data_IF_526470415726
#
_entry.id   IF_526470415726
#
_cell.length_a   1.000
_cell.length_b   1.000
_cell.length_c   1.000
_cell.angle_alpha   90.00
_cell.angle_beta   90.00
_cell.angle_gamma   90.00
#
_symmetry.space_group_name_H-M   'P 1'
#
loop_
_entity.id
_entity.type
_entity.pdbx_description
1 polymer ?
#
# COMPACT_ATOMS: atom_id res chain seq x y z
N UNK A 1 -19.69 7.08 12.75
CA UNK A 1 -18.36 7.92 12.12
C UNK A 1 -17.39 6.94 12.10
N UNK A 2 -16.73 6.69 10.68
CA UNK A 2 -15.70 5.38 10.35
C UNK A 2 -14.48 5.76 11.05
N UNK A 3 -13.44 5.53 11.66
CA UNK A 3 -12.28 5.94 11.87
C UNK A 3 -10.91 5.15 11.06
N UNK A 4 -10.64 5.80 10.09
CA UNK A 4 -9.68 5.15 9.37
C UNK A 4 -8.51 5.43 8.95
N UNK A 5 -7.47 4.88 9.32
CA UNK A 5 -5.62 5.11 9.34
C UNK A 5 -5.70 4.71 8.23
N UNK A 6 -5.15 5.80 7.81
CA UNK A 6 -3.80 5.81 6.27
C UNK A 6 -2.65 6.34 6.45
N UNK A 7 -1.83 5.33 6.51
CA UNK A 7 0.09 5.41 6.31
C UNK A 7 0.07 5.92 5.16
N UNK A 8 1.30 6.48 5.39
CA UNK A 8 2.45 6.88 4.48
C UNK A 8 1.62 8.55 3.97
N UNK A 9 0.57 8.69 4.98
CA UNK A 9 -0.43 9.93 4.10
C UNK A 9 0.52 11.29 4.13
N UNK A 10 1.76 11.74 4.31
CA UNK A 10 1.93 12.58 3.83
C UNK A 10 3.11 12.85 2.82
N UNK A 11 3.37 11.22 2.21
CA UNK A 11 3.73 11.19 0.84
C UNK A 11 3.41 11.25 -0.04
N UNK A 12 4.00 11.36 -1.50
CA UNK A 12 3.06 11.64 -2.56
C UNK A 12 1.53 10.94 -2.97
N UNK A 13 1.77 9.47 -3.39
CA UNK A 13 0.16 9.26 -3.17
C UNK A 13 -0.87 9.43 -2.13
N UNK A 14 0.05 9.43 -0.79
CA UNK A 14 -0.99 9.33 0.39
C UNK A 14 -1.41 10.29 0.63
N UNK A 15 -0.82 11.52 0.22
CA UNK A 15 -1.58 12.57 0.70
C UNK A 15 -2.81 13.31 -0.41
N UNK A 16 -2.53 12.70 -1.53
CA UNK A 16 -3.58 12.57 -2.43
C UNK A 16 -5.23 12.10 -1.71
N UNK A 17 -4.90 10.45 -0.97
CA UNK A 17 -5.76 9.94 -0.73
C UNK A 17 -6.29 9.90 0.89
N UNK A 18 -5.48 10.81 1.40
CA UNK A 18 -6.09 11.61 2.51
C UNK A 18 -6.83 12.72 2.38
N UNK A 19 -6.28 13.98 0.69
CA UNK A 19 -7.47 15.01 0.81
C UNK A 19 -8.39 14.69 0.55
N UNK A 20 -8.27 13.58 -0.12
CA UNK A 20 -9.66 12.46 -1.23
C UNK A 20 -10.35 12.47 0.07
N UNK A 21 -10.39 11.46 0.76
CA UNK A 21 -10.78 11.17 2.06
C UNK A 21 -11.72 11.87 3.29
N UNK A 22 -10.83 12.91 3.30
CA UNK A 22 -11.36 14.26 4.30
C UNK A 22 -11.94 15.32 3.55
N UNK A 23 -12.19 15.22 2.35
CA UNK A 23 -12.96 16.20 1.69
C UNK A 23 -14.02 15.47 1.33
N UNK A 24 -14.22 14.20 0.70
CA UNK A 24 -15.22 13.61 0.22
C UNK A 24 -15.91 13.30 1.30
N UNK A 25 -15.35 12.59 2.47
CA UNK A 25 -16.58 11.85 3.27
C UNK A 25 -16.10 12.43 4.68
N UNK A 26 -16.75 13.31 4.99
CA UNK A 26 -17.00 14.11 5.89
C UNK A 26 -17.44 13.45 7.28
N UNK A 27 -18.12 12.07 7.03
CA UNK A 27 -18.37 11.31 7.99
C UNK A 27 -17.22 10.37 8.63
N UNK A 28 -16.21 10.84 7.63
CA UNK A 28 -14.97 9.61 8.42
C UNK A 28 -14.01 10.04 9.09
N UNK A 29 -13.65 10.16 10.20
CA UNK A 29 -12.44 10.13 10.67
C UNK A 29 -11.26 9.92 10.37
N UNK A 30 -10.30 10.60 9.47
CA UNK A 30 -8.99 10.09 8.76
C UNK A 30 -7.78 10.44 9.50
N UNK A 31 -7.23 9.25 10.26
CA UNK A 31 -6.01 9.52 11.23
C UNK A 31 -4.83 9.09 10.17
N UNK A 32 -4.25 9.97 9.73
CA UNK A 32 -2.79 10.23 8.99
C UNK A 32 -1.60 10.12 9.62
N UNK A 33 -1.00 8.47 9.37
CA UNK A 33 0.16 7.95 9.96
C UNK A 33 1.57 8.39 9.37
N UNK A 34 2.31 8.87 9.47
CA UNK A 34 3.35 8.95 8.70
C UNK A 34 4.79 9.31 9.69
N UNK A 35 6.21 8.21 9.58
CA UNK A 35 6.98 8.46 9.76
C UNK A 35 8.13 9.82 9.83
N UNK A 36 7.53 10.86 8.53
CA UNK A 36 8.39 11.76 8.33
C UNK A 36 9.65 11.65 7.95
N UNK A 37 9.73 10.46 7.10
CA UNK A 37 11.15 10.31 6.20
C UNK A 37 11.17 10.90 4.83
N UNK A 38 12.38 10.77 4.21
CA UNK A 38 12.95 11.18 2.76
C UNK A 38 11.46 11.68 1.80
N UNK A 39 10.45 11.38 2.08
CA UNK A 39 9.28 10.89 1.02
C UNK A 39 8.23 11.95 1.37
N UNK A 40 8.33 12.40 3.16
CA UNK A 40 7.23 12.87 4.17
C UNK A 40 6.99 14.42 4.45
N UNK A 41 6.52 14.56 3.45
CA UNK A 41 5.95 16.30 3.70
C UNK A 41 4.59 16.72 3.67
N UNK A 42 4.35 17.23 4.80
CA UNK A 42 3.35 17.65 5.89
C UNK A 42 2.39 18.73 4.76
N UNK A 43 3.62 19.52 4.22
CA UNK A 43 3.34 20.94 3.52
C UNK A 43 2.12 20.57 2.17
N UNK A 44 2.03 18.90 1.83
CA UNK A 44 1.33 18.62 0.76
C UNK A 44 -0.18 18.44 1.69
N UNK A 45 -0.45 18.69 3.04
CA UNK A 45 -1.74 18.43 3.44
C UNK A 45 -1.93 19.88 4.31
N UNK A 46 -1.50 20.96 3.63
CA UNK A 46 -2.06 22.13 4.23
C UNK A 46 -2.86 22.96 4.20
N UNK A 47 -4.15 22.09 3.06
CA UNK A 47 -4.83 22.71 2.76
C UNK A 47 -6.24 22.04 3.83
N UNK A 48 -5.84 21.01 4.62
CA UNK A 48 -6.54 20.03 5.31
C UNK A 48 -6.54 20.39 6.67
N UNK A 49 -5.24 20.53 6.64
CA UNK A 49 -4.68 20.36 8.34
C UNK A 49 -5.41 20.62 9.61
N UNK A 50 -6.69 21.78 9.27
CA UNK A 50 -7.21 22.30 9.76
C UNK A 50 -8.52 21.60 10.59
N UNK A 51 -8.75 20.86 9.05
CA UNK A 51 -10.20 19.68 8.92
C UNK A 51 -10.04 18.90 10.88
N UNK A 52 -11.85 19.11 10.99
CA UNK A 52 -11.92 18.90 12.55
C UNK A 52 -12.37 17.30 12.58
N UNK A 53 -12.27 16.37 10.90
CA UNK A 53 -12.44 15.13 10.55
C UNK A 53 -10.81 14.15 10.25
N UNK A 54 -9.43 15.50 10.56
CA UNK A 54 -8.35 15.09 10.02
C UNK A 54 -7.19 15.07 11.50
N UNK A 55 -6.47 14.09 11.64
CA UNK A 55 -5.74 14.34 12.64
C UNK A 55 -4.68 13.22 12.10
N UNK A 56 -3.26 14.15 12.36
CA UNK A 56 -1.89 13.46 12.22
C UNK A 56 -1.54 13.12 13.04
N UNK A 57 -0.63 12.03 13.12
CA UNK A 57 0.40 11.15 14.02
C UNK A 57 1.50 11.17 13.19
N UNK A 58 2.69 11.47 14.15
CA UNK A 58 4.04 10.93 13.49
C UNK A 58 4.39 9.40 13.90
N UNK A 59 4.60 8.66 13.49
CA UNK A 59 4.82 7.38 14.25
C UNK A 59 5.42 6.62 13.02
N UNK A 60 6.20 5.30 13.29
CA UNK A 60 6.48 4.30 12.89
C UNK A 60 5.53 2.85 13.08
N UNK A 61 5.56 2.25 11.54
CA UNK A 61 4.34 1.73 11.30
C UNK A 61 5.23 -0.16 12.23
N UNK A 62 6.45 0.28 12.25
CA UNK A 62 7.30 -1.20 13.08
C UNK A 62 7.30 -0.78 14.48
N UNK A 63 6.33 0.12 15.06
CA UNK A 63 6.30 0.34 16.54
C UNK A 63 5.21 -0.11 16.74
N UNK A 64 5.03 -1.84 17.07
CA UNK A 64 3.82 -2.53 17.45
C UNK A 64 2.80 -1.68 18.68
N UNK A 65 3.27 -1.57 19.31
CA UNK A 65 2.72 -0.69 20.70
C UNK A 65 2.04 0.22 20.22
N UNK A 66 2.82 1.35 19.69
CA UNK A 66 1.94 2.79 18.82
C UNK A 66 0.59 2.04 17.84
N UNK A 67 1.05 1.14 17.32
CA UNK A 67 0.37 0.55 16.29
C UNK A 67 -1.32 0.09 16.72
N UNK A 68 -0.57 -0.62 18.05
CA UNK A 68 -2.00 -1.06 18.69
C UNK A 68 -2.41 0.02 19.73
N UNK A 69 -2.23 0.63 20.43
CA UNK A 69 -2.49 1.92 20.45
C UNK A 69 -3.16 2.72 19.60
N UNK A 70 -2.78 3.01 18.83
CA UNK A 70 -3.76 3.44 17.83
C UNK A 70 -5.23 3.05 17.50
N UNK A 71 -5.12 1.93 17.17
CA UNK A 71 -6.32 0.73 17.06
C UNK A 71 -7.02 1.56 18.01
N UNK A 72 -6.56 1.38 19.11
CA UNK A 72 -7.96 1.23 20.77
C UNK A 72 -8.11 2.31 20.75
N UNK A 73 -7.55 3.42 20.75
CA UNK A 73 -7.70 5.16 21.22
C UNK A 73 -8.34 5.46 20.07
N UNK A 74 -8.17 5.63 18.81
CA UNK A 74 -9.14 6.00 17.85
C UNK A 74 -10.00 5.15 17.05
N UNK A 75 -10.72 3.85 17.76
CA UNK A 75 -11.53 2.61 17.54
C UNK A 75 -11.34 2.22 16.21
N UNK A 76 -10.48 2.18 15.18
CA UNK A 76 -10.33 1.90 14.29
C UNK A 76 -10.94 1.46 13.39
N UNK A 77 -11.83 1.33 12.36
CA UNK A 77 -12.64 0.38 11.37
C UNK A 77 -11.82 0.26 10.13
N UNK A 78 -11.09 0.94 9.83
CA UNK A 78 -10.03 0.47 8.42
C UNK A 78 -8.81 1.19 8.80
N UNK A 79 -7.92 0.22 7.83
CA UNK A 79 -6.88 0.77 7.22
C UNK A 79 -5.90 1.20 5.60
N UNK A 80 -5.88 2.03 5.23
CA UNK A 80 -5.19 2.28 4.00
C UNK A 80 -4.24 1.76 4.25
N UNK A 81 -3.00 1.38 3.96
CA UNK A 81 -1.69 0.85 3.86
C UNK A 81 -1.26 1.67 2.50
N UNK A 82 -0.35 2.45 2.42
CA UNK A 82 0.84 2.92 1.70
C UNK A 82 1.85 3.33 1.89
N UNK A 83 2.59 3.25 3.41
CA UNK A 83 3.53 3.55 3.95
C UNK A 83 4.89 2.31 3.31
N UNK A 84 5.51 3.00 2.70
CA UNK A 84 6.47 1.70 2.52
C UNK A 84 7.78 2.48 1.45
N UNK A 85 8.86 1.74 1.60
CA UNK A 85 10.05 1.98 1.13
C UNK A 85 9.85 1.85 -0.04
N UNK A 86 10.20 2.67 -1.28
CA UNK A 86 9.64 2.59 -2.55
C UNK A 86 10.59 2.58 -3.93
N UNK A 87 11.80 2.98 -3.56
CA UNK A 87 12.64 3.31 -4.45
C UNK A 87 13.73 2.13 -5.04
N UNK A 88 13.48 1.47 -5.83
CA UNK A 88 14.45 0.17 -6.17
C UNK A 88 16.06 0.25 -5.99
N UNK A 89 16.66 1.80 -6.75
CA UNK A 89 18.29 1.73 -6.61
C UNK A 89 18.32 1.86 -4.77
N UNK A 90 17.53 2.47 -4.32
CA UNK A 90 17.99 2.41 -2.80
C UNK A 90 17.54 0.77 -2.14
N UNK A 91 16.77 0.19 -2.69
CA UNK A 91 16.39 -1.27 -2.24
C UNK A 91 17.62 -2.03 -2.17
N UNK A 92 18.81 -1.90 -3.62
CA UNK A 92 20.13 -2.73 -4.00
C UNK A 92 21.28 -2.17 -2.56
N UNK A 93 20.77 -0.69 -2.59
CA UNK A 93 22.19 -0.34 -1.56
C UNK A 93 22.12 -0.63 -0.01
N UNK A 94 20.41 -0.90 0.45
CA UNK A 94 19.99 -0.97 1.64
C UNK A 94 18.53 -2.11 1.59
N UNK A 95 18.61 -3.23 1.50
CA UNK A 95 18.14 -4.19 1.74
C UNK A 95 16.95 -4.24 2.70
N UNK A 96 17.80 -3.95 3.84
CA UNK A 96 17.37 -4.10 5.19
C UNK A 96 16.24 -3.08 5.65
N UNK A 97 16.52 -2.33 5.16
CA UNK A 97 15.56 -0.80 5.29
C UNK A 97 14.39 -1.56 4.83
N UNK A 98 14.48 -2.09 3.73
CA UNK A 98 13.05 -2.31 2.96
C UNK A 98 12.27 -3.43 3.53
N UNK A 99 12.75 -4.88 4.14
CA UNK A 99 12.64 -5.78 4.63
C UNK A 99 11.67 -4.89 5.85
N UNK A 100 12.50 -4.37 6.97
CA UNK A 100 12.11 -3.69 7.94
C UNK A 100 10.49 -2.95 7.90
N UNK A 101 10.81 -2.63 6.80
CA UNK A 101 9.39 -1.28 6.75
C UNK A 101 8.44 -2.32 6.12
N UNK A 102 8.97 -2.84 4.77
CA UNK A 102 7.48 -3.14 4.11
C UNK A 102 7.17 -4.76 4.55
N UNK A 103 7.94 -5.49 5.09
CA UNK A 103 7.58 -6.81 5.72
C UNK A 103 7.35 -6.72 7.09
N UNK A 104 8.35 -6.40 8.12
CA UNK A 104 7.94 -6.40 9.15
C UNK A 104 6.93 -5.38 9.63
N UNK A 105 6.79 -4.25 8.68
CA UNK A 105 6.10 -2.73 9.39
C UNK A 105 4.46 -3.24 9.11
N UNK A 106 4.04 -3.74 8.23
CA UNK A 106 2.89 -4.24 7.57
C UNK A 106 2.34 -5.41 7.95
N UNK A 107 3.12 -6.25 8.86
CA UNK A 107 2.89 -7.41 9.76
C UNK A 107 2.96 -6.91 11.08
N UNK A 108 3.16 -5.62 11.30
CA UNK A 108 2.90 -4.81 12.78
C UNK A 108 1.13 -4.55 12.37
N UNK A 109 1.15 -3.69 11.54
CA UNK A 109 -0.53 -3.32 11.34
C UNK A 109 -1.25 -4.22 11.61
N UNK A 110 -1.02 -5.17 10.66
CA UNK A 110 -1.91 -6.46 10.81
C UNK A 110 -2.17 -7.24 11.82
N UNK A 111 -0.86 -7.22 12.47
CA UNK A 111 -1.34 -7.81 14.08
C UNK A 111 -1.99 -7.14 14.63
N UNK A 112 -1.69 -5.74 15.07
CA UNK A 112 -2.13 -5.03 15.57
C UNK A 112 -3.81 -4.76 15.42
N UNK A 113 -4.13 -4.73 14.23
CA UNK A 113 -5.22 -4.61 13.93
C UNK A 113 -6.22 -5.78 14.46
N UNK A 114 -5.88 -7.07 14.23
CA UNK A 114 -6.04 -8.33 14.55
C UNK A 114 -6.57 -8.28 15.83
N UNK A 115 -5.25 -7.95 16.50
CA UNK A 115 -5.82 -7.99 18.20
C UNK A 115 -6.78 -7.14 18.28
N UNK A 116 -7.11 -5.72 18.16
CA UNK A 116 -8.01 -5.03 18.02
C UNK A 116 -9.45 -5.52 17.83
N UNK A 117 -9.86 -5.39 16.82
CA UNK A 117 -10.63 -6.21 15.83
C UNK A 117 -11.25 -7.21 16.56
N UNK A 118 -10.42 -8.37 16.71
CA UNK A 118 -10.71 -9.79 17.45
C UNK A 118 -11.54 -9.49 18.82
N UNK A 119 -10.82 -8.15 19.81
CA UNK A 119 -11.23 -7.72 20.78
C UNK A 119 -12.45 -7.45 21.07
N UNK A 120 -13.59 -6.76 19.81
CA UNK A 120 -14.84 -6.19 20.31
C UNK A 120 -15.78 -7.46 20.05
N UNK A 121 -17.01 -6.96 20.18
CA UNK A 121 -18.09 -7.96 19.86
C UNK A 121 -18.61 -8.14 18.80
N UNK A 122 -18.32 -7.39 17.61
CA UNK A 122 -18.91 -7.66 16.36
C UNK A 122 -17.13 -7.77 15.47
N UNK A 123 -16.21 -8.71 16.31
CA UNK A 123 -14.88 -8.60 14.97
C UNK A 123 -14.68 -7.91 14.25
N UNK A 124 -15.07 -8.67 13.21
CA UNK A 124 -13.99 -8.28 11.91
C UNK A 124 -15.67 -7.64 10.94
N UNK A 125 -16.61 -7.58 11.53
CA UNK A 125 -17.91 -7.20 10.59
C UNK A 125 -17.88 -5.41 10.52
N UNK A 126 -18.10 -5.21 9.38
CA UNK A 126 -17.78 -3.26 8.80
C UNK A 126 -15.98 -3.29 8.82
N UNK A 127 -14.82 -3.68 9.48
CA UNK A 127 -13.50 -3.82 9.13
C UNK A 127 -13.51 -3.73 7.75
N UNK A 128 -12.29 -3.27 7.75
CA UNK A 128 -11.13 -3.26 6.16
C UNK A 128 -9.69 -3.10 6.27
N UNK A 129 -9.10 -3.98 5.78
CA UNK A 129 -7.21 -3.50 5.63
C UNK A 129 -6.98 -3.31 4.17
N UNK A 130 -7.13 -2.62 3.95
CA UNK A 130 -6.69 -2.15 2.20
C UNK A 130 -4.86 -1.86 2.12
N UNK A 131 -4.38 -2.55 1.24
CA UNK A 131 -3.05 -2.90 1.66
C UNK A 131 -2.34 -2.05 -0.40
N UNK A 132 -1.58 -1.62 -0.61
CA UNK A 132 -0.93 -0.76 -1.54
C UNK A 132 -0.33 -1.78 -1.69
N UNK A 133 -0.18 -2.85 -2.75
CA UNK A 133 1.10 -2.97 -3.53
C UNK A 133 1.42 -2.36 -5.40
N UNK A 134 2.14 -3.44 -5.53
CA UNK A 134 2.89 -2.69 -7.02
C UNK A 134 2.91 -3.95 -8.14
N UNK A 135 2.76 -3.43 -8.79
CA UNK A 135 3.08 -4.18 -10.32
C UNK A 135 4.28 -5.18 -10.43
N UNK A 136 5.33 -4.51 -10.02
CA UNK A 136 6.59 -4.78 -10.01
C UNK A 136 6.92 -6.33 -9.00
N UNK A 137 5.67 -6.73 -8.35
CA UNK A 137 5.26 -7.89 -7.51
C UNK A 137 5.61 -9.36 -8.75
N UNK A 138 4.75 -9.13 -9.78
CA UNK A 138 5.28 -9.73 -11.21
C UNK A 138 6.02 -10.07 -11.90
N UNK A 139 7.08 -9.20 -11.71
CA UNK A 139 8.57 -9.35 -12.55
C UNK A 139 8.41 -8.39 -13.56
N UNK A 140 9.23 -8.38 -15.01
CA UNK A 140 9.21 -7.70 -16.43
C UNK A 140 8.56 -8.72 -16.96
N UNK A 141 7.70 -7.85 -17.95
CA UNK A 141 6.91 -8.25 -18.65
C UNK A 141 8.18 -8.35 -20.31
N UNK A 142 8.08 -9.75 -20.85
CA UNK A 142 8.49 -10.06 -21.55
C UNK A 142 8.05 -9.47 -23.06
N UNK A 143 8.71 -8.68 -23.55
CA UNK A 143 8.53 -7.94 -24.59
C UNK A 143 9.27 -8.67 -25.71
N UNK A 144 8.69 -9.40 -26.35
CA UNK A 144 9.19 -10.24 -27.64
C UNK A 144 8.76 -9.70 -29.01
N UNK A 145 9.31 -9.46 -29.87
CA UNK A 145 8.55 -9.36 -31.23
C UNK A 145 8.69 -10.45 -31.58
N UNK A 146 7.24 -10.53 -32.92
CA UNK A 146 7.20 -11.71 -33.17
C UNK A 146 8.34 -12.81 -33.77
N UNK A 147 9.68 -11.98 -33.87
CA UNK A 147 10.95 -12.52 -34.72
C UNK A 147 11.49 -13.19 -33.31
N UNK A 148 11.56 -12.90 -31.88
CA UNK A 148 12.07 -12.93 -30.72
C UNK A 148 13.03 -11.85 -30.32
N UNK A 149 13.15 -10.63 -31.21
CA UNK A 149 13.90 -9.99 -30.94
C UNK A 149 13.03 -8.59 -29.75
N UNK A 150 13.52 -8.62 -28.76
CA UNK A 150 12.86 -7.28 -27.89
C UNK A 150 12.05 -6.18 -28.28
N UNK A 151 11.58 -5.86 -28.20
CA UNK A 151 10.77 -4.56 -28.87
C UNK A 151 11.23 -3.65 -28.19
N UNK A 152 11.68 -2.66 -28.64
CA UNK A 152 11.56 -1.27 -27.93
C UNK A 152 10.20 -0.83 -27.44
N UNK A 153 10.32 -0.29 -26.20
CA UNK A 153 9.42 0.27 -25.61
C UNK A 153 8.23 1.26 -25.67
N UNK A 154 9.01 1.97 -26.76
CA UNK A 154 8.55 3.63 -27.66
C UNK A 154 7.78 2.77 -28.94
N UNK A 155 7.52 1.81 -29.24
CA UNK A 155 7.35 1.30 -30.81
C UNK A 155 5.79 0.62 -30.73
N UNK A 156 5.18 0.41 -29.89
CA UNK A 156 3.65 0.06 -29.60
C UNK A 156 2.79 1.25 -29.39
N UNK A 157 3.60 2.30 -28.65
CA UNK A 157 2.46 2.96 -28.03
C UNK A 157 2.67 4.18 -29.25
N UNK A 158 3.27 4.03 -30.09
CA UNK A 158 3.48 5.04 -31.20
C UNK A 158 2.35 5.09 -32.53
N UNK A 159 2.25 3.75 -32.29
CA UNK A 159 1.39 2.58 -33.99
C UNK A 159 0.16 2.64 -33.83
N UNK A 160 -0.67 3.02 -32.83
CA UNK A 160 -2.21 3.03 -32.97
C UNK A 160 -3.03 1.66 -33.32
N UNK A 161 -2.33 0.77 -33.39
CA UNK A 161 -2.20 -0.04 -33.94
C UNK A 161 -2.79 -1.34 -33.19
N UNK A 162 -4.31 -1.98 -32.79
CA UNK A 162 -4.45 -3.05 -32.59
C UNK A 162 -3.76 -3.47 -31.18
N UNK A 163 -4.82 -3.49 -30.16
CA UNK A 163 -5.51 -4.15 -29.19
C UNK A 163 -5.03 -4.98 -28.90
N UNK A 164 -5.37 -5.94 -29.96
CA UNK A 164 -5.54 -7.36 -29.79
C UNK A 164 -4.27 -7.82 -29.68
N UNK A 165 -2.88 -7.76 -29.84
CA UNK A 165 -1.80 -7.75 -29.49
C UNK A 165 -1.26 -7.72 -27.43
N UNK A 166 -1.84 -7.32 -27.19
CA UNK A 166 -1.75 -6.60 -25.71
C UNK A 166 -1.96 -8.12 -24.51
N UNK A 167 -2.86 -8.70 -24.81
CA UNK A 167 -3.33 -10.41 -24.46
C UNK A 167 -2.12 -10.73 -23.77
N UNK A 168 -1.23 -11.28 -24.13
CA UNK A 168 0.22 -11.47 -23.66
C UNK A 168 1.26 -10.71 -22.89
N UNK A 169 0.72 -9.44 -23.08
CA UNK A 169 1.95 -8.52 -22.51
C UNK A 169 1.58 -7.80 -21.23
N UNK A 170 0.12 -8.49 -20.24
CA UNK A 170 -0.19 -7.20 -19.47
C UNK A 170 0.03 -8.85 -18.48
N UNK A 171 0.13 -8.15 -17.12
CA UNK A 171 0.01 -8.68 -15.75
C UNK A 171 -1.65 -9.18 -15.66
N UNK A 172 -1.90 -10.60 -15.28
CA UNK A 172 -3.39 -10.92 -14.94
C UNK A 172 -3.41 -11.30 -13.57
N UNK A 173 -4.81 -11.05 -12.87
CA UNK A 173 -4.83 -11.73 -11.72
C UNK A 173 -4.21 -13.22 -11.72
N UNK A 174 -4.29 -14.03 -12.71
CA UNK A 174 -3.28 -15.30 -12.81
C UNK A 174 -1.40 -15.20 -12.46
N UNK A 175 -1.18 -14.27 -13.00
CA UNK A 175 -0.06 -14.18 -13.04
C UNK A 175 0.64 -14.05 -12.03
N UNK A 176 1.69 -15.11 -11.75
CA UNK A 176 2.61 -15.58 -10.84
C UNK A 176 3.47 -14.53 -10.42
N UNK A 177 4.05 -14.53 -8.87
CA UNK A 177 4.80 -13.25 -8.25
C UNK A 177 6.19 -13.83 -8.78
N UNK A 178 7.10 -12.68 -9.15
CA UNK A 178 8.22 -13.28 -9.82
C UNK A 178 8.94 -12.32 -9.54
N UNK A 179 9.08 -11.35 -8.51
CA UNK A 179 9.62 -10.24 -8.21
C UNK A 179 11.78 -10.00 -8.15
N UNK A 180 11.93 -9.16 -8.78
CA UNK A 180 13.67 -9.41 -9.26
C UNK A 180 14.45 -7.97 -8.31
N UNK A 181 13.55 -7.40 -7.64
CA UNK A 181 14.51 -6.62 -6.50
C UNK A 181 14.38 -6.63 -5.33
N UNK A 182 15.06 -6.14 -4.31
CA UNK A 182 14.99 -6.60 -3.04
C UNK A 182 13.58 -5.35 -2.69
N UNK A 183 13.29 -4.46 -3.41
CA UNK A 183 12.07 -3.43 -3.25
C UNK A 183 10.48 -4.27 -3.88
N UNK A 184 10.77 -5.34 -4.73
CA UNK A 184 9.85 -6.02 -5.08
C UNK A 184 9.23 -7.32 -4.61
N UNK A 185 10.68 -7.49 -3.99
CA UNK A 185 10.68 -8.89 -2.94
C UNK A 185 10.20 -8.67 -1.81
N UNK A 186 10.51 -7.39 -1.15
CA UNK A 186 9.84 -7.03 0.14
C UNK A 186 7.97 -6.91 -0.01
N UNK A 187 8.20 -5.73 -0.76
CA UNK A 187 5.85 -5.92 -1.31
C UNK A 187 5.41 -7.10 -1.79
N UNK A 188 5.94 -7.97 -2.45
CA UNK A 188 5.36 -9.25 -2.90
C UNK A 188 5.56 -10.46 -1.66
N UNK A 189 6.50 -9.96 -0.28
CA UNK A 189 6.30 -10.99 1.27
C UNK A 189 5.26 -10.52 1.66
N UNK A 190 5.04 -8.62 2.16
CA UNK A 190 4.01 -8.48 2.82
C UNK A 190 2.90 -8.85 2.00
N UNK A 191 2.65 -8.57 0.48
CA UNK A 191 1.32 -9.54 -0.01
C UNK A 191 0.58 -10.60 0.54
N UNK A 192 1.93 -11.61 0.64
CA UNK A 192 2.05 -12.76 1.31
C UNK A 192 1.33 -12.71 2.70
N UNK A 193 1.64 -11.70 3.48
CA UNK A 193 1.16 -11.36 4.85
C UNK A 193 -0.06 -11.19 4.77
N UNK A 194 -0.36 -10.13 3.89
CA UNK A 194 -2.01 -10.19 4.04
C UNK A 194 -2.97 -10.85 3.70
N UNK A 195 -2.81 -11.95 2.65
CA UNK A 195 -3.43 -13.06 2.37
C UNK A 195 -3.30 -14.14 2.95
N UNK A 196 -1.98 -14.13 4.42
CA UNK A 196 -2.26 -15.17 5.02
C UNK A 196 -3.12 -15.02 6.22
N UNK A 197 -3.23 -13.60 6.44
CA UNK A 197 -4.14 -12.97 7.61
C UNK A 197 -5.59 -13.39 7.07
N UNK A 198 -5.69 -12.90 5.82
CA UNK A 198 -6.98 -13.65 4.98
C UNK A 198 -7.21 -14.99 5.54
N UNK A 199 -6.79 -15.65 5.06
CA UNK A 199 -6.78 -17.01 4.63
C UNK A 199 -6.64 -17.86 6.18
N UNK A 200 -5.89 -17.61 7.24
CA UNK A 200 -5.61 -17.86 8.14
C UNK A 200 -6.81 -17.65 9.54
N UNK A 201 -6.80 -16.03 9.64
CA UNK A 201 -7.91 -15.68 10.60
C UNK A 201 -9.17 -14.96 9.99
N UNK A 202 -9.77 -15.40 8.38
CA UNK A 202 -10.71 -14.43 8.11
C UNK A 202 -10.40 -12.86 8.18
N UNK A 203 -9.38 -12.68 8.09
CA UNK A 203 -9.26 -10.64 8.07
C UNK A 203 -9.75 -10.26 6.85
N UNK A 204 -10.59 -9.49 7.04
CA UNK A 204 -11.01 -8.69 5.81
C UNK A 204 -9.90 -7.68 4.90
N UNK A 205 -9.01 -8.35 4.42
CA UNK A 205 -8.14 -7.87 3.77
C UNK A 205 -8.39 -7.54 1.89
N UNK A 206 -8.01 -6.24 1.23
CA UNK A 206 -7.73 -6.25 -0.07
C UNK A 206 -6.09 -6.15 -0.55
N UNK A 207 -5.62 -6.38 -1.11
CA UNK A 207 -4.26 -6.41 -2.04
C UNK A 207 -4.73 -5.72 -3.21
N UNK A 208 -4.08 -4.60 -3.36
CA UNK A 208 -3.98 -4.19 -4.98
C UNK A 208 -2.46 -3.80 -5.75
N UNK A 209 -2.36 -4.35 -6.75
CA UNK A 209 -1.13 -4.37 -7.46
C UNK A 209 -1.21 -2.72 -8.64
N UNK A 210 -0.66 -1.56 -7.85
CA UNK A 210 -0.67 -0.27 -8.81
C UNK A 210 0.49 -0.50 -9.57
N UNK A 211 0.41 0.17 -11.00
CA UNK A 211 1.57 0.56 -11.91
C UNK A 211 2.03 1.73 -11.29
N UNK A 212 2.51 2.17 -12.36
CA UNK A 212 2.98 3.95 -11.75
C UNK A 212 2.07 4.98 -11.80
N UNK A 213 1.47 5.95 -10.94
CA UNK A 213 0.80 6.83 -10.46
C UNK A 213 1.74 8.74 -10.58
N UNK A 214 0.58 9.17 -11.56
CA UNK A 214 1.18 10.50 -11.99
C UNK A 214 0.60 11.57 -11.80
#
# INVERSE_FOLDING_TARGET
MKNIIITGGAGFIGSHVVRLFVNKYPEYHIINLDKLTYAGNLANLKDIEDKPNYTFVKGDICDFDLMLKLMQDYKVDGIIHLAAESHVDRSIKDPFTFAQTNVMGTLSLLQAAKIYWESLPEGYEGKRFYHISTDEVYGALQMTHPEGIPAPFTTKASSGKNHEAYGEEFFLETTKYNPHSPYSASKASSDHFVRAFHDTYGMPTIVTNCSNNY
#
